data_IF_518775298823
#
_entry.id   IF_518775298823
#
_cell.length_a   1.000
_cell.length_b   1.000
_cell.length_c   1.000
_cell.angle_alpha   90.00
_cell.angle_beta   90.00
_cell.angle_gamma   90.00
#
_symmetry.space_group_name_H-M   'P 1'
#
loop_
_entity.id
_entity.type
_entity.pdbx_description
1 polymer ?
#
# COMPACT_ATOMS: atom_id res chain seq x y z
N UNK A 1 7.90 -24.22 10.97
CA UNK A 1 6.37 -24.08 11.02
C UNK A 1 5.66 -24.39 9.38
N UNK A 2 5.73 -23.18 8.24
CA UNK A 2 5.28 -23.49 6.90
C UNK A 2 5.72 -24.96 6.25
N UNK A 3 7.19 -25.45 5.92
CA UNK A 3 8.35 -26.87 6.33
C UNK A 3 7.24 -27.59 6.86
N UNK A 4 6.64 -27.52 7.82
CA UNK A 4 6.17 -28.51 9.24
C UNK A 4 4.80 -28.69 8.65
N UNK A 5 3.80 -27.89 8.21
CA UNK A 5 2.21 -27.75 8.39
C UNK A 5 1.83 -27.30 6.79
N UNK A 6 2.67 -27.35 5.60
CA UNK A 6 2.61 -26.88 5.09
C UNK A 6 1.59 -25.09 4.94
N UNK A 7 1.67 -24.96 3.73
CA UNK A 7 1.51 -23.31 3.57
C UNK A 7 -0.15 -22.77 3.47
N UNK A 8 -1.38 -23.92 2.88
CA UNK A 8 -2.20 -23.61 3.61
C UNK A 8 -2.81 -23.75 4.57
N UNK A 9 -2.14 -24.29 5.81
CA UNK A 9 -2.55 -24.50 7.47
C UNK A 9 -2.14 -23.47 8.48
N UNK A 10 -1.41 -22.43 7.32
CA UNK A 10 -0.49 -21.30 8.22
C UNK A 10 -0.89 -20.16 7.91
N UNK A 11 -1.84 -19.02 8.65
CA UNK A 11 -2.55 -17.92 8.71
C UNK A 11 -1.18 -16.48 9.04
N UNK A 12 -1.28 -15.48 8.66
CA UNK A 12 -0.79 -14.25 9.79
C UNK A 12 -1.20 -13.63 10.08
N UNK A 13 -1.71 -12.88 10.88
CA UNK A 13 -2.79 -11.70 11.22
C UNK A 13 -1.84 -10.97 12.68
N UNK A 14 -2.33 -9.63 12.56
CA UNK A 14 -1.45 -8.70 13.49
C UNK A 14 -2.68 -7.26 13.42
N UNK A 15 -2.64 -6.69 14.30
CA UNK A 15 -2.95 -5.09 14.42
C UNK A 15 -1.94 -4.11 15.17
N UNK A 16 -2.48 -3.38 14.13
CA UNK A 16 -1.25 -1.97 13.94
C UNK A 16 0.26 -2.67 13.96
N UNK A 17 1.16 -2.37 14.76
CA UNK A 17 2.46 -2.50 14.67
C UNK A 17 2.59 -4.19 13.77
N UNK A 18 1.73 -5.20 14.87
CA UNK A 18 1.70 -5.87 15.09
C UNK A 18 1.38 -6.83 13.12
N UNK A 19 0.17 -6.06 12.49
CA UNK A 19 -0.27 -6.10 11.66
C UNK A 19 0.73 -5.81 10.27
N UNK A 20 1.78 -4.59 10.77
CA UNK A 20 3.20 -4.02 9.65
C UNK A 20 4.21 -5.57 10.05
N UNK A 21 4.06 -6.18 11.02
CA UNK A 21 5.08 -7.22 11.31
C UNK A 21 4.75 -8.59 10.21
N UNK A 22 3.42 -8.74 10.38
CA UNK A 22 2.22 -10.49 9.65
C UNK A 22 2.57 -9.79 8.26
N UNK A 23 2.62 -8.50 7.47
CA UNK A 23 2.80 -8.22 6.40
C UNK A 23 3.84 -8.17 5.78
N UNK A 24 4.96 -8.06 6.57
CA UNK A 24 6.35 -8.40 6.36
C UNK A 24 6.82 -9.27 6.16
N UNK A 25 6.62 -10.23 7.35
CA UNK A 25 6.46 -11.90 6.82
C UNK A 25 5.90 -12.11 5.89
N UNK A 26 4.77 -11.73 5.67
CA UNK A 26 3.91 -12.22 4.20
C UNK A 26 4.49 -11.84 2.98
N UNK A 27 5.14 -10.26 2.53
CA UNK A 27 5.73 -10.39 1.61
C UNK A 27 7.08 -11.20 1.67
N UNK A 28 7.44 -11.44 2.70
CA UNK A 28 9.05 -12.36 2.46
C UNK A 28 8.54 -13.86 1.99
N UNK A 29 7.38 -14.25 2.88
CA UNK A 29 6.82 -15.62 2.07
C UNK A 29 6.51 -16.01 0.87
N UNK A 30 5.69 -14.06 0.26
CA UNK A 30 5.29 -14.13 -1.36
C UNK A 30 6.67 -13.96 -1.93
N UNK A 31 7.57 -13.84 -1.78
CA UNK A 31 8.79 -13.81 -2.57
C UNK A 31 9.25 -14.93 -2.89
N UNK A 32 9.06 -15.99 -1.82
CA UNK A 32 9.40 -17.43 -2.28
C UNK A 32 8.36 -18.23 -2.91
N UNK A 33 7.13 -18.00 -3.32
CA UNK A 33 6.34 -18.65 -3.62
C UNK A 33 5.32 -19.02 -3.09
N UNK A 34 5.64 -18.37 -2.13
CA UNK A 34 4.69 -19.45 -0.69
C UNK A 34 3.36 -17.84 -0.43
N UNK A 35 1.75 -18.14 -0.57
CA UNK A 35 1.21 -17.35 -0.62
C UNK A 35 0.23 -17.25 0.66
N UNK A 36 0.43 -16.92 1.91
CA UNK A 36 0.09 -17.76 3.11
C UNK A 36 -1.30 -16.57 2.99
N UNK A 37 -2.40 -17.27 3.70
CA UNK A 37 -3.91 -16.02 3.90
C UNK A 37 -3.21 -15.21 4.96
N UNK A 38 -3.93 -13.81 5.05
CA UNK A 38 -3.07 -13.04 5.71
C UNK A 38 -4.38 -12.61 5.93
N UNK A 39 -4.71 -11.64 7.34
CA UNK A 39 -5.48 -10.68 8.09
C UNK A 39 -4.67 -9.49 9.11
N UNK A 40 -4.75 -8.59 8.25
CA UNK A 40 -3.78 -7.35 8.33
C UNK A 40 -4.81 -6.21 8.73
N UNK A 41 -4.87 -5.92 10.17
CA UNK A 41 -6.09 -4.96 11.03
C UNK A 41 -5.26 -3.65 11.48
N UNK A 42 -5.76 -2.85 10.68
CA UNK A 42 -4.77 -1.11 10.65
C UNK A 42 -3.85 -0.88 10.81
N UNK A 43 -3.11 -1.40 9.64
CA UNK A 43 -1.38 -1.22 9.65
C UNK A 43 -1.05 0.12 9.69
N UNK A 44 0.21 0.33 9.91
CA UNK A 44 0.42 1.98 9.20
C UNK A 44 0.46 1.96 7.78
N UNK A 45 0.28 3.18 7.60
CA UNK A 45 0.60 3.40 6.24
C UNK A 45 1.68 4.71 6.17
N UNK A 46 3.21 4.28 5.86
CA UNK A 46 3.72 5.38 6.01
C UNK A 46 3.79 6.09 4.83
N UNK A 47 3.13 7.63 4.93
CA UNK A 47 3.13 8.48 3.94
C UNK A 47 3.17 9.77 4.33
N UNK A 48 3.56 10.93 3.66
CA UNK A 48 3.90 12.23 3.86
C UNK A 48 1.94 12.75 4.24
N UNK A 49 1.77 13.22 5.32
CA UNK A 49 0.30 13.31 5.97
C UNK A 49 -0.61 14.30 4.81
N UNK A 50 -0.95 13.73 3.46
CA UNK A 50 -1.82 13.93 2.68
C UNK A 50 -2.96 14.06 3.10
N UNK A 51 -3.55 12.99 3.70
CA UNK A 51 -5.02 12.86 4.27
C UNK A 51 -5.52 14.12 5.14
N UNK A 52 -4.55 14.97 5.67
CA UNK A 52 -4.39 15.91 7.03
C UNK A 52 -5.29 17.08 6.48
N UNK A 53 -5.16 17.32 4.88
CA UNK A 53 -6.18 18.54 4.28
C UNK A 53 -7.56 18.05 4.13
N UNK A 54 -8.66 18.81 4.87
CA UNK A 54 -9.87 18.98 4.72
C UNK A 54 -10.53 19.19 3.35
N UNK A 55 -9.59 20.15 2.50
CA UNK A 55 -10.08 20.68 1.53
C UNK A 55 -9.93 19.45 -0.13
N UNK A 56 -10.98 18.98 -0.51
CA UNK A 56 -10.96 18.30 -1.69
C UNK A 56 -10.79 18.54 -2.43
N UNK A 57 -10.54 19.67 -3.18
CA UNK A 57 -10.03 20.32 -3.96
C UNK A 57 -8.75 20.96 -4.02
N UNK A 58 -8.43 21.10 -2.62
CA UNK A 58 -6.60 20.99 -2.61
C UNK A 58 -6.41 19.85 -2.43
N UNK A 59 -7.02 18.86 -2.13
CA UNK A 59 -6.26 17.63 -1.95
C UNK A 59 -6.39 17.02 -3.42
N UNK A 60 -6.99 17.36 -4.14
CA UNK A 60 -7.05 17.04 -5.50
C UNK A 60 -6.05 17.68 -6.32
N UNK A 61 -6.03 19.31 -6.10
CA UNK A 61 -5.18 20.23 -6.42
C UNK A 61 -3.62 19.29 -6.22
N UNK A 62 -3.17 18.79 -5.02
CA UNK A 62 -1.71 18.83 -4.81
C UNK A 62 -1.59 17.31 -5.18
N UNK A 63 -2.56 16.49 -5.36
CA UNK A 63 -2.44 15.43 -5.94
C UNK A 63 -1.88 15.44 -7.50
N UNK A 64 -1.84 16.17 -8.25
CA UNK A 64 -2.42 16.23 -9.59
C UNK A 64 -0.70 17.22 -9.56
N UNK A 65 -0.80 18.67 -8.94
CA UNK A 65 0.21 19.05 -9.04
C UNK A 65 1.51 18.72 -8.68
N UNK A 66 1.83 17.46 -7.33
CA UNK A 66 2.48 16.36 -7.69
C UNK A 66 2.82 15.56 -8.22
N UNK A 67 1.82 14.82 -9.46
CA UNK A 67 1.98 13.94 -10.12
C UNK A 67 2.34 14.89 -11.46
N UNK A 68 1.92 16.07 -11.62
CA UNK A 68 2.26 16.98 -13.07
C UNK A 68 4.05 17.23 -12.92
N UNK A 69 4.63 17.71 -11.66
CA UNK A 69 6.04 18.42 -11.10
C UNK A 69 6.98 16.98 -11.37
N UNK A 70 6.49 16.42 -10.89
CA UNK A 70 7.23 15.07 -10.92
C UNK A 70 7.35 14.08 -12.00
N UNK A 71 5.95 14.43 -12.89
CA UNK A 71 6.58 13.68 -14.25
C UNK A 71 7.29 14.79 -14.93
N UNK A 72 7.47 15.57 -14.95
CA UNK A 72 8.04 16.66 -15.00
C UNK A 72 9.58 16.38 -15.55
N UNK A 73 9.90 16.21 -13.62
CA UNK A 73 11.27 16.14 -13.35
C UNK A 73 11.80 14.62 -13.90
N UNK A 74 11.01 13.76 -13.67
CA UNK A 74 10.84 11.97 -14.02
C UNK A 74 11.59 12.29 -15.89
N UNK A 75 10.56 12.79 -16.38
CA UNK A 75 10.88 12.92 -17.97
C UNK A 75 12.08 13.55 -18.00
N UNK A 76 12.40 14.74 -17.44
CA UNK A 76 13.95 15.22 -17.61
C UNK A 76 14.74 14.60 -17.30
N UNK A 77 15.18 13.77 -16.30
CA UNK A 77 16.14 13.06 -15.26
C UNK A 77 15.89 11.89 -16.25
N UNK A 78 15.26 11.15 -16.89
CA UNK A 78 15.09 10.08 -17.87
C UNK A 78 15.85 10.16 -18.97
N UNK A 79 15.49 11.61 -19.54
CA UNK A 79 16.17 12.50 -21.28
C UNK A 79 17.98 12.44 -20.97
N UNK A 80 18.46 12.26 -19.62
CA UNK A 80 19.65 12.86 -18.84
C UNK A 80 20.52 11.71 -18.31
N UNK A 81 19.89 10.42 -17.93
CA UNK A 81 20.48 9.43 -17.23
C UNK A 81 20.52 8.26 -18.16
N UNK A 82 21.19 7.94 -19.21
CA UNK A 82 21.37 6.55 -19.60
C UNK A 82 22.87 6.67 -18.72
N UNK A 83 22.22 5.57 -17.38
CA UNK A 83 23.33 4.46 -17.39
C UNK A 83 22.87 4.25 -15.75
N UNK A 84 21.60 3.91 -15.32
CA UNK A 84 21.75 2.90 -13.91
C UNK A 84 20.34 2.04 -14.26
N UNK A 85 20.66 1.17 -15.00
CA UNK A 85 19.15 0.51 -15.55
C UNK A 85 19.14 -0.87 -14.87
N UNK A 86 20.04 -1.22 -13.50
CA UNK A 86 20.07 -2.48 -13.03
C UNK A 86 19.12 -2.43 -11.95
N UNK A 87 19.31 -1.25 -10.92
CA UNK A 87 18.37 -1.17 -9.73
C UNK A 87 17.17 -1.02 -10.20
N UNK A 88 16.43 -0.52 -10.85
CA UNK A 88 15.05 -0.12 -11.58
C UNK A 88 14.11 -1.89 -11.46
N UNK A 89 14.98 -2.63 -12.37
CA UNK A 89 14.45 -3.58 -12.77
C UNK A 89 14.42 -5.01 -11.66
N UNK A 90 15.03 -4.70 -10.76
CA UNK A 90 14.78 -5.58 -9.33
C UNK A 90 13.88 -5.24 -8.46
N UNK A 91 13.74 -4.06 -8.27
CA UNK A 91 12.06 -3.22 -7.35
C UNK A 91 10.86 -4.01 -7.93
N UNK A 92 10.74 -3.94 -9.60
CA UNK A 92 9.73 -3.92 -10.17
C UNK A 92 9.69 -5.09 -10.41
N UNK A 93 10.82 -6.15 -10.61
CA UNK A 93 10.61 -8.07 -10.61
C UNK A 93 10.28 -8.15 -8.82
N UNK A 94 10.52 -7.73 -7.95
CA UNK A 94 9.85 -7.45 -6.50
C UNK A 94 8.71 -7.11 -6.40
N UNK A 95 8.15 -6.54 -6.72
CA UNK A 95 6.61 -5.78 -6.90
C UNK A 95 5.35 -6.60 -7.29
N UNK A 96 5.98 -7.39 -8.93
CA UNK A 96 5.59 -8.05 -9.24
C UNK A 96 5.28 -9.56 -8.81
N UNK A 97 6.91 -9.85 -8.60
CA UNK A 97 7.04 -11.26 -7.44
C UNK A 97 5.84 -11.62 -6.58
N UNK A 98 5.62 -10.64 -5.95
CA UNK A 98 4.27 -10.81 -4.80
C UNK A 98 2.59 -10.35 -5.28
N UNK A 99 2.66 -9.79 -6.46
CA UNK A 99 1.40 -9.61 -6.86
C UNK A 99 0.40 -10.70 -6.95
N UNK A 100 0.64 -11.73 -6.84
CA UNK A 100 -0.02 -13.08 -6.65
C UNK A 100 -0.91 -13.11 -5.28
N UNK A 101 -0.09 -12.65 -3.68
CA UNK A 101 -0.31 -12.61 -2.80
C UNK A 101 -1.44 -11.33 -2.32
N UNK A 102 -2.88 -12.10 -1.92
CA UNK A 102 -3.83 -11.35 -1.64
C UNK A 102 -4.10 -11.46 -0.17
N UNK A 103 -3.17 -10.62 0.72
CA UNK A 103 -4.09 -10.17 2.03
C UNK A 103 -5.40 -9.73 2.29
N UNK A 104 -6.23 -9.83 3.35
CA UNK A 104 -7.28 -9.22 3.52
C UNK A 104 -6.78 -8.08 5.00
N UNK A 105 -6.75 -7.13 4.64
CA UNK A 105 -6.78 -5.76 4.49
C UNK A 105 -7.50 -4.85 5.05
N UNK A 106 -7.68 -4.79 6.81
CA UNK A 106 -9.05 -4.01 6.99
C UNK A 106 -8.49 -2.31 7.46
N UNK A 107 -9.16 -1.59 7.53
CA UNK A 107 -8.73 -0.06 7.36
C UNK A 107 -9.79 0.18 8.09
N UNK A 108 -10.14 1.62 8.81
CA UNK A 108 -11.01 2.64 8.90
C UNK A 108 -10.36 4.21 8.35
N UNK A 109 -11.40 4.83 7.91
CA UNK A 109 -11.59 6.21 7.55
C UNK A 109 -10.98 7.04 8.28
N UNK A 110 -11.61 6.52 9.83
CA UNK A 110 -11.26 7.55 11.17
C UNK A 110 -9.66 7.27 11.20
N UNK A 111 -9.32 6.26 10.71
CA UNK A 111 -7.88 6.19 11.54
C UNK A 111 -6.79 6.59 10.93
N UNK A 112 -6.42 7.80 11.09
CA UNK A 112 -5.14 8.09 10.08
C UNK A 112 -3.71 7.22 10.24
N UNK A 113 -4.04 6.47 10.70
CA UNK A 113 -2.60 5.49 10.74
C UNK A 113 -2.64 4.87 9.57
N UNK A 114 -4.03 4.03 8.94
CA UNK A 114 -4.45 3.17 7.88
C UNK A 114 -5.07 3.93 7.01
N UNK A 115 -6.00 5.20 6.87
CA UNK A 115 -6.65 5.20 6.52
C UNK A 115 -6.12 5.10 4.81
N UNK A 116 -5.42 5.28 4.67
CA UNK A 116 -4.22 6.18 3.55
C UNK A 116 -4.45 4.85 2.28
N UNK A 117 -4.30 3.63 2.62
CA UNK A 117 -4.81 2.05 1.80
C UNK A 117 -5.97 2.61 1.34
N UNK A 118 -6.94 3.31 1.73
CA UNK A 118 -7.90 3.31 0.75
C UNK A 118 -7.91 4.38 -0.31
N UNK A 119 -6.87 4.95 -0.06
CA UNK A 119 -6.42 6.40 -1.09
C UNK A 119 -5.45 5.20 -2.37
N UNK A 120 -4.74 5.00 -1.11
CA UNK A 120 -3.41 4.01 -2.48
C UNK A 120 -4.01 3.06 -3.73
N UNK A 121 -5.10 2.64 -3.02
CA UNK A 121 -5.61 1.38 -3.76
C UNK A 121 -6.59 1.80 -5.32
N UNK A 122 -7.41 2.73 -3.92
CA UNK A 122 -8.97 3.51 -5.09
C UNK A 122 -7.80 4.10 -6.62
N UNK A 123 -7.09 4.78 -6.32
CA UNK A 123 -5.71 5.76 -7.06
C UNK A 123 -5.28 4.71 -8.08
N UNK A 124 -4.77 3.70 -7.75
CA UNK A 124 -4.31 2.18 -8.63
C UNK A 124 -5.26 1.79 -9.51
N UNK A 125 -6.29 1.58 -8.89
CA UNK A 125 -7.50 0.84 -9.58
C UNK A 125 -8.32 2.01 -10.69
N UNK A 126 -8.13 3.41 -10.38
CA UNK A 126 -8.64 4.52 -11.41
C UNK A 126 -7.46 4.57 -12.43
N UNK A 127 -6.26 4.20 -12.00
CA UNK A 127 -5.25 4.60 -13.14
C UNK A 127 -4.84 3.42 -14.32
N UNK A 128 -5.08 2.06 -13.90
CA UNK A 128 -5.38 0.96 -14.47
C UNK A 128 -7.15 0.89 -15.68
N UNK A 129 -7.80 1.37 -14.95
CA UNK A 129 -9.08 2.01 -15.83
C UNK A 129 -9.29 3.02 -16.80
N UNK A 130 -8.21 3.85 -16.76
CA UNK A 130 -8.05 4.94 -17.91
C UNK A 130 -6.82 4.42 -18.61
N UNK A 131 -6.12 3.37 -18.66
CA UNK A 131 -4.92 2.72 -19.60
C UNK A 131 -3.64 3.37 -19.39
N UNK A 132 -3.49 4.36 -18.07
CA UNK A 132 -2.42 5.04 -17.37
C UNK A 132 -1.63 4.12 -16.86
N UNK A 133 -2.10 3.24 -16.31
CA UNK A 133 -1.37 2.11 -15.68
C UNK A 133 -0.01 1.87 -15.64
N UNK A 134 0.28 1.37 -16.56
CA UNK A 134 1.59 0.98 -17.27
C UNK A 134 2.60 2.28 -16.92
N UNK A 135 2.27 3.28 -17.19
CA UNK A 135 3.15 4.73 -17.21
C UNK A 135 3.13 4.97 -16.26
N UNK A 136 1.59 4.79 -15.28
CA UNK A 136 1.79 5.51 -13.88
C UNK A 136 2.93 4.40 -12.86
N UNK A 137 2.68 3.38 -13.10
CA UNK A 137 3.27 2.30 -12.53
C UNK A 137 4.92 2.65 -12.45
N UNK A 138 5.92 2.56 -13.56
CA UNK A 138 6.89 3.57 -13.34
C UNK A 138 6.98 5.00 -12.78
N UNK A 139 6.05 5.99 -13.20
CA UNK A 139 6.02 7.32 -11.95
C UNK A 139 5.82 6.86 -10.47
N UNK A 140 4.49 6.33 -10.22
CA UNK A 140 4.15 6.17 -8.45
C UNK A 140 5.09 5.14 -8.04
N UNK A 141 5.95 4.55 -8.93
CA UNK A 141 7.28 4.08 -7.75
C UNK A 141 8.57 5.01 -7.85
N UNK A 142 8.74 6.54 -8.99
CA UNK A 142 9.81 6.92 -8.81
C UNK A 142 9.15 8.44 -8.04
N UNK A 143 7.98 8.54 -7.74
CA UNK A 143 7.50 9.49 -7.13
C UNK A 143 7.28 9.41 -5.50
N UNK A 144 6.80 7.94 -4.94
CA UNK A 144 7.11 7.66 -3.75
C UNK A 144 8.21 7.11 -3.39
N UNK A 145 8.99 6.79 -4.16
CA UNK A 145 10.32 6.29 -3.75
C UNK A 145 11.60 7.43 -3.86
N UNK A 146 10.82 8.62 -4.42
CA UNK A 146 11.37 9.84 -4.20
C UNK A 146 11.16 10.72 -3.29
N UNK A 147 9.91 10.86 -2.93
CA UNK A 147 9.34 11.28 -1.80
C UNK A 147 10.20 10.18 -0.56
N UNK A 148 9.94 9.33 -0.24
CA UNK A 148 10.28 8.15 0.98
C UNK A 148 11.91 8.66 0.86
N UNK A 149 13.02 8.14 -0.43
CA UNK A 149 14.12 8.27 -0.12
C UNK A 149 14.59 10.14 0.79
N UNK A 150 13.96 10.81 0.90
CA UNK A 150 14.38 11.96 1.84
C UNK A 150 13.67 12.20 2.90
N UNK A 151 12.46 10.60 3.21
CA UNK A 151 12.15 10.61 4.58
C UNK A 151 13.18 9.60 5.69
N UNK A 152 12.87 8.47 4.77
CA UNK A 152 14.25 7.36 5.21
C UNK A 152 15.47 7.54 4.72
N UNK A 153 16.77 7.83 5.44
CA UNK A 153 18.66 7.81 4.93
C UNK A 153 18.07 6.83 3.80
N UNK A 154 18.80 7.78 2.93
CA UNK A 154 19.58 6.84 2.02
C UNK A 154 20.38 5.29 2.53
N UNK A 155 19.49 4.15 1.33
CA UNK A 155 20.17 3.29 0.94
C UNK A 155 19.04 2.21 1.74
N UNK A 156 17.75 2.25 1.22
CA UNK A 156 16.85 0.83 1.15
C UNK A 156 16.38 0.47 -0.29
N UNK A 157 17.03 -0.57 -0.79
CA UNK A 157 16.94 -1.30 -2.07
C UNK A 157 15.61 -1.89 -1.97
N UNK A 158 14.85 -1.46 -0.92
CA UNK A 158 13.22 -2.70 -1.06
C UNK A 158 11.92 -1.67 -1.10
N UNK A 159 10.93 -1.98 -1.86
CA UNK A 159 9.97 -1.07 -1.81
C UNK A 159 9.49 -1.26 -0.23
N UNK A 160 8.53 -0.04 0.55
CA UNK A 160 8.36 0.07 1.37
C UNK A 160 7.30 -0.76 2.07
N UNK A 161 8.03 -1.37 3.26
CA UNK A 161 7.02 -2.42 3.78
C UNK A 161 5.35 -2.40 4.16
N UNK A 162 4.91 -1.15 3.83
CA UNK A 162 3.51 -1.15 3.43
C UNK A 162 3.07 -0.80 2.46
N UNK A 163 3.57 -0.92 1.29
CA UNK A 163 3.23 -1.15 -0.22
C UNK A 163 3.22 -2.47 -0.29
N UNK A 164 1.91 -3.66 -1.07
CA UNK A 164 1.53 -4.39 -1.49
C UNK A 164 0.65 -4.07 -3.20
N UNK A 165 0.96 -4.81 -3.59
CA UNK A 165 0.67 -4.96 -5.16
C UNK A 165 -1.14 -5.27 -5.22
N UNK A 166 -1.18 -6.52 -4.22
CA UNK A 166 -2.45 -6.84 -4.55
C UNK A 166 -3.20 -6.95 -3.08
N UNK A 167 -4.57 -6.53 -2.88
CA UNK A 167 -5.48 -7.12 -1.44
C UNK A 167 -7.04 -7.25 -1.64
N UNK A 168 -7.85 -7.75 -0.79
CA UNK A 168 -8.84 -7.59 -0.27
C UNK A 168 -8.93 -7.01 0.73
N UNK A 169 -9.35 -5.47 0.39
CA UNK A 169 -9.44 -4.29 1.24
C UNK A 169 -10.96 -4.18 2.04
N UNK A 170 -10.97 -4.03 3.14
CA UNK A 170 -12.38 -3.94 3.69
C UNK A 170 -12.92 -2.92 4.65
N UNK A 171 -13.09 -2.02 4.32
CA UNK A 171 -13.14 -0.99 4.83
C UNK A 171 -14.38 -0.51 5.72
N UNK A 172 -13.43 -0.33 7.24
CA UNK A 172 -15.09 -0.17 8.13
C UNK A 172 -15.64 1.40 7.90
N UNK A 173 -16.84 1.10 7.85
CA UNK A 173 -17.62 2.85 7.33
C UNK A 173 -18.80 3.10 8.69
N UNK A 174 -18.69 2.18 10.04
CA UNK A 174 -19.24 2.04 10.79
C UNK A 174 -18.61 3.73 12.04
N UNK A 175 -19.43 4.59 12.13
CA UNK A 175 -19.05 5.93 12.35
C UNK A 175 -18.38 5.14 14.06
N UNK A 176 -16.85 5.96 14.27
CA UNK A 176 -16.01 5.94 15.04
C UNK A 176 -15.95 7.77 16.10
N UNK A 177 -16.37 7.62 17.12
CA UNK A 177 -16.20 8.79 17.97
C UNK A 177 -14.84 9.22 18.24
N UNK A 178 -13.91 8.80 17.97
CA UNK A 178 -12.45 9.28 17.66
C UNK A 178 -11.54 7.98 17.33
N UNK A 179 -10.55 8.56 17.19
CA UNK A 179 -9.59 7.69 16.55
C UNK A 179 -8.92 6.93 17.43
N UNK A 180 -8.94 6.39 18.70
CA UNK A 180 -8.49 5.57 19.26
C UNK A 180 -9.76 4.36 18.98
N UNK A 181 -10.73 4.30 19.19
CA UNK A 181 -12.31 3.68 18.70
C UNK A 181 -12.04 3.29 16.74
N UNK A 182 -11.44 4.12 16.10
CA UNK A 182 -11.13 4.09 14.63
C UNK A 182 -10.06 3.10 14.66
N UNK A 183 -9.09 3.00 15.40
CA UNK A 183 -7.41 2.37 15.32
C UNK A 183 -7.93 0.95 15.99
N UNK A 184 -8.88 0.83 17.51
CA UNK A 184 -8.50 0.26 17.90
C UNK A 184 -9.24 -1.38 17.55
N UNK A 185 -8.36 -2.57 17.55
CA UNK A 185 -8.70 -3.70 17.09
C UNK A 185 -10.70 -4.44 17.49
N UNK A 186 -10.84 -4.07 18.58
CA UNK A 186 -12.04 -3.84 19.26
C UNK A 186 -13.68 -3.64 18.07
N UNK A 187 -13.33 -2.74 17.06
CA UNK A 187 -14.38 -2.05 16.10
C UNK A 187 -14.39 -3.77 15.24
N UNK A 188 -13.97 -4.35 15.29
CA UNK A 188 -13.94 -5.39 14.08
C UNK A 188 -14.92 -6.70 14.51
N UNK A 189 -15.65 -6.63 15.74
CA UNK A 189 -16.12 -7.75 16.72
C UNK A 189 -17.47 -6.73 17.26
N UNK A 190 -17.92 -5.97 16.82
CA UNK A 190 -19.24 -5.10 16.96
C UNK A 190 -20.61 -5.97 15.96
N UNK A 191 -21.82 -6.21 16.58
CA UNK A 191 -22.49 -5.86 15.93
C UNK A 191 -23.33 -4.63 15.04
N UNK A 192 -24.00 -4.99 13.83
CA UNK A 192 -24.03 -3.93 12.89
C UNK A 192 -23.14 -3.01 12.34
N UNK A 193 -21.77 -3.52 12.07
CA UNK A 193 -21.05 -3.42 11.26
C UNK A 193 -21.32 -3.07 9.65
N UNK A 194 -21.00 -1.50 9.19
CA UNK A 194 -20.96 -1.57 7.82
C UNK A 194 -19.67 -1.14 7.21
N UNK A 195 -19.47 -2.73 6.75
CA UNK A 195 -18.41 -2.85 5.97
C UNK A 195 -18.32 -2.82 3.91
N UNK A 196 -17.44 -2.12 3.72
CA UNK A 196 -17.23 -2.43 2.02
C UNK A 196 -15.81 -3.12 1.66
N UNK A 197 -16.00 -4.23 1.10
CA UNK A 197 -15.32 -4.66 0.72
C UNK A 197 -14.92 -4.86 -0.38
N UNK A 198 -13.81 -5.30 -1.12
CA UNK A 198 -13.08 -4.52 -2.79
C UNK A 198 -11.57 -5.20 -2.86
N UNK A 199 -11.81 -5.92 -3.61
CA UNK A 199 -10.67 -6.81 -3.91
C UNK A 199 -9.80 -6.13 -5.22
N UNK A 200 -8.69 -5.36 -5.12
CA UNK A 200 -7.95 -4.64 -5.87
C UNK A 200 -6.66 -6.19 -6.23
N UNK A 201 -6.46 -6.10 -7.62
CA UNK A 201 -5.53 -7.35 -8.12
C UNK A 201 -4.15 -6.07 -8.68
N UNK A 202 -3.32 -7.09 -8.74
CA UNK A 202 -2.13 -6.48 -9.51
C UNK A 202 -2.25 -7.34 -11.25
N UNK A 203 -2.65 -6.57 -12.44
CA UNK A 203 -2.68 -7.12 -13.39
C UNK A 203 -1.18 -6.43 -14.27
#
# INVERSE_FOLDING_TARGET
>A
MVATFGGSNVWLTGHSLGSAMAMLAGKTMAKTGVFLEAFLFNPPFFSAPIERIKDKTVKHGIRIATSVVTAGLAFAASVKKSNNNRDKNVAIDSFAAISKWVPCLFVNPGDHICSEYIGYFEHRRKMEEIGIGAIERLATQHSLGGLFMNFLGKDSEEPPMHLIPSAALTVNLTPSQDFKEAHGIHQWWRPGLSLDSKTYMYS
#
